data_IF_886012015414
#
_entry.id   IF_886012015414
#
_cell.length_a   1.000
_cell.length_b   1.000
_cell.length_c   1.000
_cell.angle_alpha   90.00
_cell.angle_beta   90.00
_cell.angle_gamma   90.00
#
_symmetry.space_group_name_H-M   'P 1'
#
loop_
_entity.id
_entity.type
_entity.pdbx_description
1 polymer ?
#
# COMPACT_ATOMS: atom_id res chain seq x y z
N UNK A 1 -18.66 -6.43 4.90
CA UNK A 1 -17.07 -6.34 4.42
C UNK A 1 -16.28 -5.11 5.29
N UNK A 2 -15.17 -5.72 5.62
CA UNK A 2 -14.47 -4.19 6.56
C UNK A 2 -14.23 -3.38 5.52
N UNK A 3 -14.09 -1.50 6.14
CA UNK A 3 -13.90 -0.34 5.10
C UNK A 3 -12.78 -0.87 3.75
N UNK A 4 -11.65 -1.62 4.54
CA UNK A 4 -10.28 -1.58 4.20
C UNK A 4 -10.19 -2.43 2.78
N UNK A 5 -11.33 -3.79 3.00
CA UNK A 5 -11.67 -4.54 2.17
C UNK A 5 -12.05 -4.33 0.66
N UNK A 6 -12.86 -2.96 1.07
CA UNK A 6 -13.96 -2.33 0.08
C UNK A 6 -12.42 -1.63 -0.66
N UNK A 7 -12.19 -0.77 -0.37
CA UNK A 7 -11.21 0.08 -0.67
C UNK A 7 -9.89 -0.79 -1.87
N UNK A 8 -9.79 -2.12 -0.76
CA UNK A 8 -8.63 -2.91 -1.83
C UNK A 8 -9.57 -3.32 -2.81
N UNK A 9 -10.79 -3.82 -3.10
CA UNK A 9 -11.86 -4.42 -4.15
C UNK A 9 -11.26 -3.52 -5.36
N UNK A 10 -11.46 -1.74 -4.89
CA UNK A 10 -11.94 -0.88 -6.19
C UNK A 10 -10.38 -0.31 -6.86
N UNK A 11 -8.86 -1.16 -6.09
CA UNK A 11 -7.74 -0.81 -6.04
C UNK A 11 -7.26 -1.91 -7.32
N UNK A 12 -8.13 -3.13 -6.70
CA UNK A 12 -7.74 -4.17 -7.64
C UNK A 12 -8.79 -3.90 -9.06
N UNK A 13 -9.66 -3.55 -8.90
CA UNK A 13 -10.83 -3.27 -10.15
C UNK A 13 -9.95 -1.93 -11.26
N UNK A 14 -9.32 -1.24 -10.81
CA UNK A 14 -8.23 -0.04 -10.91
C UNK A 14 -7.55 -0.80 -11.72
N UNK A 15 -6.51 -1.58 -10.96
CA UNK A 15 -5.47 -2.46 -11.93
C UNK A 15 -5.28 -2.77 -12.76
N UNK A 16 -6.73 -3.66 -12.69
CA UNK A 16 -7.14 -4.58 -14.11
C UNK A 16 -7.10 -3.62 -15.06
N UNK A 17 -7.87 -2.87 -14.64
CA UNK A 17 -8.41 -2.02 -15.67
C UNK A 17 -7.41 -1.10 -16.69
N UNK A 18 -5.81 -1.15 -15.80
CA UNK A 18 -4.78 -0.35 -16.27
C UNK A 18 -3.81 -1.74 -16.68
N UNK A 19 -4.42 -3.33 -16.78
CA UNK A 19 -3.29 -4.21 -16.95
C UNK A 19 -2.42 -4.15 -16.12
N UNK A 20 -2.24 -4.07 -15.07
CA UNK A 20 -1.36 -3.98 -13.75
C UNK A 20 -2.27 -5.13 -13.05
N UNK A 21 -1.65 -6.20 -12.13
CA UNK A 21 -1.73 -6.63 -10.82
C UNK A 21 -1.54 -6.11 -9.49
N UNK A 22 -2.45 -6.22 -8.81
CA UNK A 22 -2.61 -5.87 -7.24
C UNK A 22 -2.65 -7.18 -6.38
N UNK A 23 -0.90 -7.97 -6.81
CA UNK A 23 -0.71 -8.88 -6.17
C UNK A 23 -0.88 -8.87 -4.44
N UNK A 24 -0.69 -10.16 -4.15
CA UNK A 24 -0.98 -10.45 -2.44
C UNK A 24 -0.38 -9.42 -1.35
N UNK A 25 1.37 -9.36 -2.19
CA UNK A 25 1.88 -8.65 -1.16
C UNK A 25 1.75 -7.35 -1.28
N UNK A 26 1.24 -6.59 -2.89
CA UNK A 26 0.85 -4.94 -2.96
C UNK A 26 -0.05 -4.48 -2.13
N UNK A 27 -1.51 -5.93 -2.45
CA UNK A 27 -2.27 -5.58 -1.41
C UNK A 27 -2.62 -5.32 0.48
N UNK A 28 -1.14 -6.11 0.67
CA UNK A 28 -0.80 -5.97 2.30
C UNK A 28 -0.05 -4.70 2.53
N UNK A 29 0.65 -4.26 1.79
CA UNK A 29 1.28 -2.98 2.17
C UNK A 29 0.28 -1.87 1.40
N UNK A 30 -0.83 -1.82 1.05
CA UNK A 30 -1.71 -0.81 0.84
C UNK A 30 -2.47 -1.18 1.85
N UNK A 31 -3.07 -2.00 2.37
CA UNK A 31 -3.67 -2.24 3.57
C UNK A 31 -2.91 -1.62 4.76
N UNK A 32 -1.97 -2.11 4.92
CA UNK A 32 -1.06 -1.61 5.84
C UNK A 32 -1.23 0.42 5.98
N UNK A 33 -1.10 1.00 4.58
CA UNK A 33 -1.24 2.57 4.87
C UNK A 33 -2.88 2.79 4.62
N UNK A 34 -3.78 2.05 4.26
CA UNK A 34 -5.26 2.17 4.58
C UNK A 34 -5.40 1.91 5.93
N UNK A 35 -5.27 1.00 6.86
CA UNK A 35 -5.13 1.08 8.02
C UNK A 35 -4.72 2.02 9.05
N UNK A 36 -3.81 2.69 8.80
CA UNK A 36 -3.05 3.99 9.36
C UNK A 36 -3.69 5.03 9.49
N UNK A 37 -3.93 5.97 10.48
CA UNK A 37 -3.94 7.02 10.83
C UNK A 37 -3.07 7.92 10.90
N UNK A 38 -1.52 7.66 9.94
CA UNK A 38 -0.76 8.35 10.14
C UNK A 38 0.12 7.87 8.61
N UNK A 39 0.73 9.40 8.00
CA UNK A 39 1.36 8.38 7.16
C UNK A 39 2.85 7.59 7.40
N UNK A 40 3.26 6.67 6.79
CA UNK A 40 4.08 5.84 7.19
C UNK A 40 5.79 6.08 6.51
N UNK A 41 6.50 5.74 7.01
CA UNK A 41 7.81 5.44 6.35
C UNK A 41 7.80 4.04 5.77
N UNK A 42 8.93 3.65 4.81
CA UNK A 42 8.99 2.27 4.09
C UNK A 42 9.37 1.35 5.80
N UNK A 43 10.07 1.84 6.27
CA UNK A 43 10.56 0.78 7.45
C UNK A 43 9.54 0.98 8.14
N UNK A 44 8.57 1.54 8.90
CA UNK A 44 7.39 1.60 9.45
C UNK A 44 6.55 1.10 8.93
N UNK A 45 6.36 0.70 7.74
CA UNK A 45 5.32 -0.16 6.84
C UNK A 45 6.02 -1.99 7.29
N UNK A 46 7.33 -2.12 7.01
CA UNK A 46 8.15 -3.16 7.41
C UNK A 46 7.34 -3.83 8.29
N UNK A 47 7.94 -2.72 9.72
CA UNK A 47 7.13 -3.46 11.12
C UNK A 47 5.55 -3.83 11.11
N UNK A 48 4.69 -2.79 10.21
CA UNK A 48 3.78 -2.98 10.25
C UNK A 48 3.29 -4.49 9.81
N UNK A 49 3.81 -4.26 8.68
CA UNK A 49 3.34 -5.93 7.76
C UNK A 49 4.23 -6.99 8.48
N UNK A 50 5.32 -7.11 9.32
CA UNK A 50 5.28 -8.15 10.38
C UNK A 50 5.15 -8.37 11.62
N UNK A 51 4.21 -7.68 11.99
CA UNK A 51 3.28 -7.11 12.93
C UNK A 51 2.24 -8.12 12.48
N UNK A 52 1.40 -7.76 11.59
CA UNK A 52 0.21 -8.30 11.35
C UNK A 52 0.63 -9.69 10.16
N UNK A 53 1.37 -10.30 9.81
CA UNK A 53 1.67 -11.43 8.87
C UNK A 53 3.14 -12.21 9.84
N UNK A 54 3.59 -12.25 10.41
CA UNK A 54 5.01 -12.66 11.33
C UNK A 54 6.28 -13.01 10.36
N UNK A 55 6.38 -12.29 9.06
CA UNK A 55 7.09 -12.18 8.26
C UNK A 55 7.92 -10.75 7.93
N UNK A 56 8.72 -10.76 7.67
CA UNK A 56 9.65 -9.56 7.22
C UNK A 56 9.69 -9.45 5.72
N UNK A 57 9.50 -8.54 5.26
CA UNK A 57 9.83 -7.90 4.06
C UNK A 57 11.05 -7.40 3.29
N UNK A 58 11.63 -7.38 3.00
CA UNK A 58 13.05 -6.60 2.78
C UNK A 58 12.69 -5.39 2.19
N UNK A 59 13.44 -4.07 2.60
CA UNK A 59 13.15 -3.08 2.68
C UNK A 59 13.27 -2.58 1.17
N UNK A 60 13.88 -3.01 0.21
CA UNK A 60 14.29 -2.74 -1.52
C UNK A 60 12.12 -3.07 -2.09
N UNK A 61 12.41 -4.69 -1.32
CA UNK A 61 11.01 -5.03 -1.75
C UNK A 61 9.87 -4.22 -1.66
N UNK A 62 9.53 -3.34 -0.66
CA UNK A 62 8.78 -2.45 0.19
C UNK A 62 8.86 -1.37 -0.60
N UNK A 63 10.20 -1.05 -1.03
CA UNK A 63 10.47 0.11 -1.72
C UNK A 63 9.45 0.20 -3.66
N UNK A 64 9.59 -1.23 -3.91
CA UNK A 64 9.34 -1.40 -5.52
C UNK A 64 7.27 -1.77 -5.20
N UNK A 65 7.19 -1.89 -4.33
CA UNK A 65 5.91 -1.82 -4.11
C UNK A 65 5.20 -0.57 -3.77
N UNK A 66 5.52 0.24 -2.97
CA UNK A 66 5.53 1.64 -2.91
C UNK A 66 5.45 2.67 -4.42
N UNK A 67 6.43 2.13 -5.54
CA UNK A 67 6.53 2.88 -6.45
C UNK A 67 5.75 2.38 -7.27
N UNK A 68 5.50 0.81 -7.94
CA UNK A 68 4.58 0.16 -8.14
C UNK A 68 2.96 0.95 -7.63
N UNK A 69 2.73 1.27 -6.47
CA UNK A 69 1.36 1.86 -5.92
C UNK A 69 0.99 3.39 -5.92
N UNK A 70 2.70 3.95 -6.15
CA UNK A 70 2.59 5.38 -6.74
C UNK A 70 1.96 5.58 -8.14
N UNK A 71 3.06 4.52 -8.91
CA UNK A 71 2.39 4.55 -10.55
C UNK A 71 1.21 4.38 -10.81
N UNK A 72 0.15 3.32 -10.13
CA UNK A 72 -1.03 3.08 -10.05
C UNK A 72 -2.22 4.17 -8.98
N UNK A 73 -1.63 5.13 -8.85
CA UNK A 73 -2.13 6.02 -8.42
C UNK A 73 -2.67 6.19 -6.77
N UNK A 74 -2.34 4.83 -6.46
CA UNK A 74 -3.06 4.00 -5.16
C UNK A 74 -2.52 4.93 -3.73
N UNK A 75 -1.29 5.24 -3.76
CA UNK A 75 -1.01 5.83 -2.87
C UNK A 75 0.29 7.21 -2.88
N UNK A 76 0.63 8.34 -2.02
CA UNK A 76 1.17 9.29 -2.23
C UNK A 76 2.30 9.44 -1.21
N UNK A 77 3.54 10.03 -2.07
CA UNK A 77 4.42 10.39 -1.47
C UNK A 77 4.66 11.97 -0.57
N UNK A 78 5.00 11.60 0.72
CA UNK A 78 5.20 13.22 1.03
C UNK A 78 6.73 13.35 1.15
N UNK A 79 7.21 13.49 -0.04
CA UNK A 79 8.61 13.85 -0.28
C UNK A 79 9.57 14.47 0.63
N UNK A 80 9.20 15.44 1.89
CA UNK A 80 9.83 15.97 2.64
C UNK A 80 9.73 15.02 4.34
N UNK A 81 9.00 14.18 4.33
CA UNK A 81 9.53 12.95 5.19
C UNK A 81 9.72 12.02 4.89
N UNK A 82 9.92 11.68 3.60
CA UNK A 82 10.00 10.48 2.86
C UNK A 82 9.03 9.34 3.73
N UNK A 83 7.86 9.83 3.83
CA UNK A 83 6.90 8.59 4.16
C UNK A 83 5.14 8.46 3.02
N UNK A 84 4.52 8.08 3.19
CA UNK A 84 3.04 7.69 2.36
C UNK A 84 2.43 7.47 2.69
N UNK A 85 1.35 7.79 2.30
CA UNK A 85 -0.52 7.61 2.53
C UNK A 85 -1.08 6.96 1.26
N UNK A 86 -1.95 6.23 1.94
CA UNK A 86 -3.22 5.73 0.66
C UNK A 86 -4.06 6.73 0.45
N UNK A 87 -4.25 7.04 -1.10
CA UNK A 87 -4.96 7.63 -1.69
C UNK A 87 -6.51 7.66 -1.15
N UNK A 88 -7.19 8.82 -0.61
CA UNK A 88 -8.61 8.93 -0.52
C UNK A 88 -9.40 8.65 -1.50
N UNK A 89 -9.15 9.02 -2.93
CA UNK A 89 -9.95 8.68 -4.11
C UNK A 89 -10.23 7.34 -4.67
N UNK A 90 -9.54 6.35 -3.76
CA UNK A 90 -9.17 4.70 -4.09
C UNK A 90 -11.23 4.36 -4.07
N UNK A 91 -12.15 4.73 -4.84
CA UNK A 91 -13.35 4.25 -5.03
C UNK A 91 -14.39 3.36 -6.19
#
# INVERSE_FOLDING_TARGET
MNHVDRIIGHAEEHCKAHGARLTVKRKQVLAGLIQSEKALSAYELIDVYKQQFGESMPAMSVYRILEFLEDEHLVHKLSLANKYVACAHIS
#
